data_IF_425248800238
#
_entry.id   IF_425248800238
#
_cell.length_a   1.000
_cell.length_b   1.000
_cell.length_c   1.000
_cell.angle_alpha   90.00
_cell.angle_beta   90.00
_cell.angle_gamma   90.00
#
_symmetry.space_group_name_H-M   'P 1'
#
loop_
_entity.id
_entity.type
_entity.pdbx_description
1 polymer ?
#
# COMPACT_ATOMS: atom_id res chain seq x y z
N UNK A 1 71.16 32.61 2.07
CA UNK A 1 70.10 32.12 1.05
C UNK A 1 69.19 30.67 1.43
N UNK A 2 68.83 30.92 2.81
CA UNK A 2 67.20 30.88 3.34
C UNK A 2 66.31 30.14 1.83
N UNK A 3 66.37 28.68 2.34
CA UNK A 3 65.46 27.53 1.66
C UNK A 3 64.32 26.82 2.53
N UNK A 4 64.85 27.12 3.92
CA UNK A 4 64.47 26.12 5.19
C UNK A 4 63.27 26.40 5.75
N UNK A 5 62.55 27.53 5.65
CA UNK A 5 61.30 27.70 6.27
C UNK A 5 59.78 27.04 5.41
N UNK A 6 60.17 27.40 3.80
CA UNK A 6 58.88 26.74 2.82
C UNK A 6 58.56 25.59 3.07
N UNK A 7 59.43 24.14 2.59
CA UNK A 7 59.20 22.98 2.66
C UNK A 7 58.37 22.47 4.00
N UNK A 8 58.64 23.01 5.06
CA UNK A 8 58.20 22.73 6.56
C UNK A 8 56.52 23.21 6.44
N UNK A 9 56.28 24.51 6.00
CA UNK A 9 55.19 25.01 6.02
C UNK A 9 53.72 23.98 4.11
N UNK A 10 54.73 23.95 3.44
CA UNK A 10 54.30 23.04 2.81
C UNK A 10 53.81 21.64 2.90
N UNK A 11 54.31 20.74 4.18
CA UNK A 11 53.93 19.91 4.37
C UNK A 11 52.85 19.24 5.89
N UNK A 12 52.66 20.81 6.37
CA UNK A 12 51.76 20.56 7.65
C UNK A 12 50.81 21.13 6.64
N UNK A 13 50.32 21.91 5.53
CA UNK A 13 49.27 21.93 5.15
C UNK A 13 48.52 20.83 4.47
N UNK A 14 49.74 19.85 3.78
CA UNK A 14 49.44 18.71 3.37
C UNK A 14 48.61 17.79 3.92
N UNK A 15 49.35 17.68 5.41
CA UNK A 15 48.64 16.74 5.78
C UNK A 15 47.46 17.20 6.95
N UNK A 16 47.54 18.74 6.80
CA UNK A 16 45.86 19.52 7.50
C UNK A 16 44.81 18.73 6.23
N UNK A 17 45.20 18.94 4.68
CA UNK A 17 44.50 18.85 3.50
C UNK A 17 44.33 17.19 3.89
N UNK A 18 45.27 16.05 3.49
CA UNK A 18 44.71 15.07 3.75
C UNK A 18 43.98 14.47 4.79
N UNK A 19 43.79 15.36 6.07
CA UNK A 19 43.24 14.91 7.31
C UNK A 19 41.39 15.44 7.10
N UNK A 20 41.36 16.76 6.63
CA UNK A 20 39.98 16.99 5.98
C UNK A 20 39.36 16.09 5.02
N UNK A 21 40.34 15.83 4.00
CA UNK A 21 39.76 14.57 2.63
C UNK A 21 39.19 13.65 3.46
N UNK A 22 40.19 13.19 4.71
CA UNK A 22 39.68 11.65 4.98
C UNK A 22 38.45 11.27 5.54
N UNK A 23 37.96 13.01 6.30
CA UNK A 23 36.49 13.55 7.73
C UNK A 23 35.67 13.55 5.92
N UNK A 24 35.75 14.33 5.26
CA UNK A 24 34.85 14.58 4.16
C UNK A 24 34.38 13.37 3.70
N UNK A 25 35.42 12.10 3.40
CA UNK A 25 34.79 10.77 2.48
C UNK A 25 34.26 10.08 4.03
N UNK A 26 34.39 9.90 4.89
CA UNK A 26 33.84 9.71 6.07
C UNK A 26 32.49 9.93 6.37
N UNK A 27 32.28 11.33 5.99
CA UNK A 27 31.27 11.71 6.46
C UNK A 27 30.34 11.64 5.15
N UNK A 28 30.42 11.52 3.97
CA UNK A 28 29.97 11.02 2.41
C UNK A 28 29.60 9.91 2.73
N UNK A 29 30.03 8.73 2.77
CA UNK A 29 30.17 7.36 3.39
C UNK A 29 29.12 7.17 4.35
N UNK A 30 29.01 7.81 5.42
CA UNK A 30 27.73 7.75 7.04
C UNK A 30 26.60 7.97 6.28
N UNK A 31 26.78 9.39 5.31
CA UNK A 31 25.22 9.70 5.01
C UNK A 31 24.84 8.67 3.57
N UNK A 32 25.39 8.30 3.04
CA UNK A 32 24.99 7.16 2.09
C UNK A 32 24.21 6.14 2.88
N UNK A 33 25.24 5.33 4.31
CA UNK A 33 24.59 4.39 4.89
C UNK A 33 23.53 4.83 6.13
N UNK A 34 23.42 6.33 5.88
CA UNK A 34 21.98 6.63 6.92
C UNK A 34 21.12 6.24 5.87
N UNK A 35 21.25 7.13 4.76
CA UNK A 35 19.95 7.02 3.82
C UNK A 35 20.02 5.52 3.42
N UNK A 36 20.42 4.39 3.20
CA UNK A 36 20.09 3.18 2.63
C UNK A 36 19.33 2.52 4.41
N UNK A 37 19.92 3.13 5.50
CA UNK A 37 19.14 2.58 6.65
C UNK A 37 18.04 3.28 6.95
N UNK A 38 17.81 4.24 6.09
CA UNK A 38 16.10 5.17 5.99
C UNK A 38 15.00 4.11 6.18
N UNK A 39 15.61 3.54 4.82
CA UNK A 39 14.06 2.50 4.26
C UNK A 39 13.84 1.42 4.90
N UNK A 40 14.37 0.77 5.83
CA UNK A 40 14.01 -0.74 7.04
C UNK A 40 13.50 0.40 8.48
N UNK A 41 14.25 1.46 8.32
CA UNK A 41 13.51 2.33 9.97
C UNK A 41 12.36 2.62 9.38
N UNK A 42 11.64 3.34 8.39
CA UNK A 42 10.53 3.50 8.09
C UNK A 42 9.69 2.43 8.01
N UNK A 43 10.19 1.19 7.86
CA UNK A 43 8.90 0.35 7.62
C UNK A 43 9.43 -0.06 9.12
N UNK A 44 9.91 -0.50 10.15
CA UNK A 44 9.75 -0.56 11.31
C UNK A 44 8.53 0.53 12.11
N UNK A 45 9.33 1.65 11.59
CA UNK A 45 8.06 2.62 12.10
C UNK A 45 6.20 2.58 11.50
N UNK A 46 6.56 2.54 10.49
CA UNK A 46 4.88 1.83 9.86
C UNK A 46 4.24 1.06 10.34
N UNK A 47 5.37 -0.09 10.63
CA UNK A 47 4.30 -1.17 10.96
C UNK A 47 4.12 -0.98 13.17
N UNK A 48 4.79 -0.41 13.70
CA UNK A 48 4.77 0.32 15.07
C UNK A 48 3.69 1.05 15.00
N UNK A 49 3.38 2.02 14.39
CA UNK A 49 2.28 3.01 13.98
C UNK A 49 1.11 2.78 13.74
N UNK A 50 1.03 1.54 12.62
CA UNK A 50 -0.38 1.09 12.16
C UNK A 50 -0.67 2.30 10.82
N UNK A 51 0.47 3.27 10.56
CA UNK A 51 -0.03 4.40 9.71
C UNK A 51 -0.26 3.63 8.00
N UNK A 52 0.45 2.84 7.27
CA UNK A 52 0.74 2.34 6.45
C UNK A 52 -0.69 2.00 5.27
N UNK A 53 -1.79 1.14 6.33
CA UNK A 53 -2.87 1.20 5.55
C UNK A 53 -2.45 0.07 4.17
N UNK A 54 -1.80 -0.37 4.01
CA UNK A 54 -1.20 -1.22 2.88
C UNK A 54 -1.94 -2.67 3.30
N UNK A 55 -2.61 -3.57 3.16
CA UNK A 55 -3.32 -4.99 2.32
C UNK A 55 -1.70 -5.47 2.54
N UNK A 56 -1.75 -6.41 3.16
CA UNK A 56 -0.42 -7.51 2.68
C UNK A 56 -0.74 -7.88 0.89
N UNK A 57 0.37 -7.63 0.15
CA UNK A 57 0.80 -8.12 -1.07
C UNK A 57 0.79 -9.67 -1.87
N UNK A 58 0.86 -10.98 -0.61
CA UNK A 58 0.56 -11.85 -0.59
C UNK A 58 -0.73 -12.53 -0.55
N UNK A 59 -1.40 -13.28 -1.02
CA UNK A 59 -2.47 -13.91 -0.67
C UNK A 59 -2.40 -14.78 0.80
N UNK A 60 -3.16 -14.53 1.56
CA UNK A 60 -3.26 -15.24 3.09
C UNK A 60 -3.71 -16.66 2.26
N UNK A 61 -2.89 -17.25 2.49
CA UNK A 61 -3.64 -18.80 2.65
C UNK A 61 -4.35 -19.41 4.45
N UNK A 62 -5.18 -19.90 3.56
CA UNK A 62 -6.47 -19.50 4.69
C UNK A 62 -6.16 -20.29 5.71
N UNK A 63 -5.72 -19.70 7.12
CA UNK A 63 -5.22 -20.46 7.90
C UNK A 63 -6.84 -19.81 9.04
N UNK A 64 -7.49 -20.78 9.33
CA UNK A 64 -8.96 -20.01 9.97
C UNK A 64 -8.89 -20.88 11.02
N UNK A 65 -7.65 -20.25 11.55
CA UNK A 65 -8.02 -20.23 13.72
C UNK A 65 -9.40 -20.05 13.38
N UNK A 66 -10.35 -20.32 14.36
CA UNK A 66 -11.62 -19.96 15.11
C UNK A 66 -12.73 -19.39 14.17
N UNK A 67 -13.92 -18.91 14.69
CA UNK A 67 -14.64 -17.80 14.36
C UNK A 67 -15.07 -17.28 15.50
N UNK A 68 -14.92 -16.15 15.90
CA UNK A 68 -15.57 -15.09 17.13
C UNK A 68 -16.65 -15.15 17.09
N UNK A 69 -17.88 -15.72 17.65
CA UNK A 69 -19.11 -15.53 17.37
C UNK A 69 -19.16 -14.72 18.26
N UNK A 70 -19.12 -14.20 19.31
CA UNK A 70 -19.38 -13.34 20.58
C UNK A 70 -19.14 -11.72 19.84
N UNK A 71 -18.57 -11.44 19.03
CA UNK A 71 -17.83 -10.36 19.02
C UNK A 71 -18.12 -10.13 17.18
N UNK A 72 -19.06 -9.05 17.07
CA UNK A 72 -19.23 -8.29 15.53
C UNK A 72 -18.66 -7.42 15.18
N UNK A 73 -18.30 -6.96 14.26
CA UNK A 73 -17.40 -5.94 12.92
C UNK A 73 -18.06 -5.92 11.85
N UNK A 74 -18.56 -4.43 11.92
CA UNK A 74 -19.07 -3.89 10.94
C UNK A 74 -18.01 -3.80 9.75
N UNK A 75 -18.27 -3.69 8.53
CA UNK A 75 -17.44 -3.79 7.31
C UNK A 75 -18.44 -2.99 6.25
N UNK A 76 -17.69 -1.94 5.81
CA UNK A 76 -18.81 -1.03 4.65
C UNK A 76 -17.78 -1.02 3.86
N UNK A 77 -18.66 -0.69 2.60
CA UNK A 77 -18.02 -0.51 1.26
C UNK A 77 -18.61 0.63 0.77
N UNK A 78 -17.52 1.12 -0.19
CA UNK A 78 -17.04 2.61 -0.48
C UNK A 78 -15.93 2.43 -1.90
N UNK A 79 -17.46 2.55 -2.95
CA UNK A 79 -16.74 2.58 -4.58
C UNK A 79 -15.93 4.36 -4.59
N UNK A 80 -15.30 4.60 -5.55
CA UNK A 80 -14.63 6.14 -5.84
C UNK A 80 -14.15 5.85 -7.71
N UNK A 81 -14.27 6.42 -8.61
CA UNK A 81 -14.36 6.72 -9.79
C UNK A 81 -12.58 8.01 -9.62
N UNK A 82 -12.20 7.57 -10.49
CA UNK A 82 -10.90 8.78 -10.64
C UNK A 82 -11.29 9.33 -11.51
N UNK A 83 -10.67 10.95 -11.72
CA UNK A 83 -11.46 11.79 -12.81
C UNK A 83 -10.85 11.17 -14.34
N UNK A 84 -11.91 11.30 -15.18
CA UNK A 84 -11.68 10.74 -15.92
C UNK A 84 -12.13 9.37 -17.16
N UNK A 85 -12.36 8.59 -15.91
CA UNK A 85 -13.01 7.11 -16.49
C UNK A 85 -14.51 7.16 -16.17
N UNK A 86 -15.29 6.95 -17.17
CA UNK A 86 -16.54 7.01 -17.69
C UNK A 86 -17.20 5.51 -17.09
N UNK A 87 -16.88 5.12 -16.18
CA UNK A 87 -17.33 3.67 -15.37
C UNK A 87 -18.45 4.15 -14.15
N UNK A 88 -19.36 3.32 -14.60
CA UNK A 88 -20.03 3.73 -13.19
C UNK A 88 -19.85 1.89 -12.47
N UNK A 89 -19.11 2.17 -10.94
CA UNK A 89 -18.87 0.97 -9.86
C UNK A 89 -19.29 1.77 -8.87
N UNK A 90 -20.00 0.49 -8.39
CA UNK A 90 -20.35 0.74 -6.90
C UNK A 90 -20.78 -0.79 -6.51
N UNK A 91 -20.76 -0.61 -4.97
CA UNK A 91 -20.93 -1.53 -4.31
C UNK A 91 -22.68 -2.04 -4.52
N UNK A 92 -22.75 -3.16 -4.44
CA UNK A 92 -24.17 -4.16 -4.23
C UNK A 92 -24.67 -3.78 -3.00
N UNK A 93 -24.25 -3.90 -2.11
CA UNK A 93 -24.16 -3.64 -0.89
C UNK A 93 -23.42 -2.58 0.11
N UNK A 94 -24.23 -1.57 1.21
CA UNK A 94 -22.83 -0.56 1.85
C UNK A 94 -22.70 -1.40 3.21
N UNK A 95 -22.96 -2.17 3.44
CA UNK A 95 -22.42 -2.65 4.85
C UNK A 95 -22.95 -3.92 5.17
N UNK A 96 -22.31 -4.82 5.84
CA UNK A 96 -22.40 -6.43 6.38
C UNK A 96 -21.88 -6.16 7.67
N UNK A 97 -22.47 -6.86 8.61
CA UNK A 97 -21.91 -7.40 9.62
C UNK A 97 -21.37 -8.92 9.65
N UNK A 98 -20.03 -8.96 10.45
CA UNK A 98 -19.04 -10.35 10.19
C UNK A 98 -19.10 -10.87 11.48
N UNK A 99 -18.80 -11.86 12.10
CA UNK A 99 -17.53 -12.50 13.01
C UNK A 99 -16.44 -12.67 12.40
N UNK A 100 -15.47 -12.11 12.92
CA UNK A 100 -13.91 -12.10 13.01
C UNK A 100 -13.77 -13.52 12.42
N UNK A 101 -12.88 -14.21 11.53
CA UNK A 101 -12.53 -15.44 11.51
C UNK A 101 -13.63 -15.81 10.27
N UNK A 102 -14.44 -15.31 10.24
CA UNK A 102 -15.79 -15.50 9.74
C UNK A 102 -15.93 -15.22 7.93
N UNK A 103 -15.84 -16.09 6.94
CA UNK A 103 -15.88 -15.82 5.50
C UNK A 103 -16.76 -14.81 4.64
N UNK A 104 -16.72 -13.81 4.17
CA UNK A 104 -18.02 -13.56 3.94
C UNK A 104 -17.47 -13.19 2.13
N UNK A 105 -18.71 -13.02 1.36
CA UNK A 105 -19.01 -12.36 -0.33
C UNK A 105 -19.90 -11.68 -0.18
N UNK A 106 -19.36 -10.46 -0.45
CA UNK A 106 -19.93 -9.15 -1.50
C UNK A 106 -19.71 -9.02 -3.00
N UNK A 107 -20.18 -8.15 -3.75
CA UNK A 107 -20.30 -8.18 -5.19
C UNK A 107 -20.14 -6.39 -5.24
N UNK A 108 -19.55 -6.13 -6.49
CA UNK A 108 -19.82 -4.87 -6.81
C UNK A 108 -19.73 -4.99 -8.10
N UNK A 109 -20.98 -3.95 -8.53
CA UNK A 109 -21.58 -3.80 -10.10
C UNK A 109 -20.41 -3.26 -10.72
N UNK A 110 -19.61 -3.02 -11.93
CA UNK A 110 -18.81 -1.80 -12.72
C UNK A 110 -19.83 -1.69 -13.99
N UNK A 111 -20.06 -0.82 -14.68
CA UNK A 111 -20.15 -0.83 -16.25
C UNK A 111 -19.34 0.30 -17.04
N UNK A 112 -18.89 -0.27 -18.45
CA UNK A 112 -18.27 0.76 -19.09
C UNK A 112 -19.37 1.24 -19.68
N UNK A 113 -19.51 3.02 -19.06
CA UNK A 113 -20.37 3.65 -19.72
C UNK A 113 -19.69 4.53 -21.12
N UNK A 114 -18.50 3.96 -21.61
CA UNK A 114 -18.07 4.81 -22.80
C UNK A 114 -18.30 4.34 -24.19
N UNK A 115 -17.93 4.20 -25.25
CA UNK A 115 -18.01 3.99 -27.10
C UNK A 115 -17.12 2.69 -26.97
N UNK A 116 -15.70 3.03 -26.28
CA UNK A 116 -14.45 2.52 -26.12
C UNK A 116 -14.14 1.27 -25.28
N UNK A 117 -13.34 0.29 -25.49
CA UNK A 117 -13.19 -0.67 -24.44
C UNK A 117 -11.81 0.34 -23.76
N UNK A 118 -12.20 -0.18 -22.17
CA UNK A 118 -11.30 0.55 -21.47
C UNK A 118 -10.81 -0.70 -20.64
N UNK A 119 -9.79 -0.66 -19.72
CA UNK A 119 -8.93 -1.34 -18.54
C UNK A 119 -9.21 -0.88 -17.63
N UNK A 120 -10.27 -1.19 -16.33
CA UNK A 120 -9.75 -0.47 -15.32
C UNK A 120 -9.33 -1.04 -14.24
N UNK A 121 -8.64 -0.74 -13.23
CA UNK A 121 -8.11 -0.97 -12.20
C UNK A 121 -8.37 -0.34 -10.70
N UNK A 122 -8.91 -1.06 -9.91
CA UNK A 122 -9.62 -0.67 -8.22
C UNK A 122 -8.31 -1.10 -7.71
N UNK A 123 -8.06 -0.07 -6.96
CA UNK A 123 -6.69 0.14 -5.71
C UNK A 123 -8.04 0.31 -4.58
N UNK A 124 -7.86 -1.07 -3.40
CA UNK A 124 -8.09 -0.90 -2.31
C UNK A 124 -7.30 0.08 -1.68
N UNK A 125 -8.35 0.31 -0.36
CA UNK A 125 -7.93 0.98 0.96
C UNK A 125 -8.77 1.01 1.98
N UNK A 126 -8.14 0.44 3.13
CA UNK A 126 -9.19 -0.14 4.49
C UNK A 126 -8.81 0.91 5.21
N UNK A 127 -9.43 1.43 6.31
CA UNK A 127 -9.69 2.47 7.33
C UNK A 127 -9.96 2.31 8.69
N UNK A 128 -10.29 1.97 10.06
CA UNK A 128 -8.58 3.01 10.30
C UNK A 128 -7.61 1.91 9.85
N UNK A 129 -6.64 2.75 9.62
CA UNK A 129 -5.06 2.08 8.88
C UNK A 129 -4.50 1.53 9.79
N UNK A 130 -4.64 0.82 11.31
CA UNK A 130 -4.39 -0.11 11.97
C UNK A 130 -5.62 -1.50 11.82
N UNK A 131 -6.65 -1.59 10.82
CA UNK A 131 -7.31 -2.70 10.93
C UNK A 131 -6.92 -2.94 9.36
N UNK A 132 -6.22 -2.33 8.70
CA UNK A 132 -5.74 -2.67 7.35
C UNK A 132 -5.33 -4.39 7.10
N UNK A 133 -4.27 -4.50 8.23
CA UNK A 133 -3.67 -5.44 8.21
C UNK A 133 -4.24 -6.51 8.60
N UNK A 134 -5.71 -6.47 9.46
CA UNK A 134 -6.34 -7.61 9.64
C UNK A 134 -7.61 -7.77 8.53
N UNK A 135 -7.83 -7.21 7.64
CA UNK A 135 -8.88 -6.98 6.76
C UNK A 135 -7.98 -7.97 5.39
N UNK A 136 -8.27 -9.30 5.58
CA UNK A 136 -7.80 -10.14 4.35
C UNK A 136 -8.75 -10.74 3.31
N UNK A 137 -8.30 -9.92 2.24
CA UNK A 137 -9.17 -10.14 0.56
C UNK A 137 -8.32 -11.58 0.03
N UNK A 138 -9.45 -12.58 0.39
CA UNK A 138 -9.16 -13.91 -0.67
C UNK A 138 -9.31 -13.47 -1.87
N UNK A 139 -8.00 -13.33 -2.70
CA UNK A 139 -8.20 -13.12 -3.65
C UNK A 139 -9.31 -12.62 -5.08
N UNK A 140 -9.46 -11.52 -6.07
CA UNK A 140 -9.79 -11.60 -7.21
C UNK A 140 -8.79 -10.51 -8.00
N UNK A 141 -8.13 -11.36 -8.61
CA UNK A 141 -7.67 -10.76 -9.91
C UNK A 141 -8.40 -9.94 -11.12
N UNK A 142 -9.50 -10.15 -10.43
CA UNK A 142 -10.34 -9.08 -11.32
C UNK A 142 -10.52 -7.56 -11.18
N UNK A 143 -10.24 -7.54 -9.92
CA UNK A 143 -9.50 -5.90 -9.75
C UNK A 143 -8.36 -5.47 -10.23
N UNK A 144 -7.34 -6.08 -10.63
CA UNK A 144 -6.03 -5.89 -11.11
C UNK A 144 -5.97 -5.62 -11.85
N UNK A 145 -6.81 -5.78 -13.24
CA UNK A 145 -6.97 -5.43 -14.58
C UNK A 145 -8.59 -5.88 -14.96
N UNK A 146 -9.27 -5.17 -14.92
CA UNK A 146 -10.89 -5.52 -15.40
C UNK A 146 -10.82 -5.15 -17.23
N UNK A 147 -11.03 -5.96 -17.77
CA UNK A 147 -10.78 -5.12 -19.68
C UNK A 147 -12.60 -5.16 -19.16
N UNK A 148 -13.07 -3.93 -19.85
CA UNK A 148 -14.25 -4.02 -20.04
C UNK A 148 -14.63 -3.21 -21.93
N UNK A 149 -15.82 -4.00 -22.23
CA UNK A 149 -15.98 -3.16 -23.48
C UNK A 149 -16.75 -2.36 -23.73
N UNK A 150 -17.00 -1.56 -24.72
CA UNK A 150 -17.83 -0.45 -24.34
C UNK A 150 -19.08 -1.12 -24.31
N UNK A 151 -20.28 -0.49 -23.59
CA UNK A 151 -21.48 -0.46 -23.20
C UNK A 151 -21.24 -1.74 -21.70
N UNK A 152 -20.23 -2.33 -21.81
CA UNK A 152 -20.28 -3.86 -21.17
C UNK A 152 -20.29 -3.45 -19.72
N UNK A 153 -21.49 -4.65 -18.95
CA UNK A 153 -21.20 -4.38 -17.37
C UNK A 153 -21.02 -6.09 -16.67
N UNK A 154 -20.50 -5.57 -15.61
CA UNK A 154 -20.06 -7.17 -14.86
C UNK A 154 -20.15 -7.16 -12.87
N UNK A 155 -20.58 -7.87 -12.86
CA UNK A 155 -20.39 -8.44 -10.89
C UNK A 155 -19.17 -8.89 -10.69
N UNK A 156 -18.41 -8.06 -9.77
CA UNK A 156 -17.23 -8.44 -9.55
C UNK A 156 -17.52 -9.14 -7.97
N UNK A 157 -17.09 -10.17 -7.88
CA UNK A 157 -17.26 -10.88 -6.37
C UNK A 157 -15.56 -10.50 -5.67
N UNK A 158 -16.31 -10.53 -4.26
CA UNK A 158 -15.29 -10.10 -3.27
C UNK A 158 -15.67 -11.13 -2.46
N UNK A 159 -14.44 -11.97 -2.29
CA UNK A 159 -14.25 -12.67 -0.57
C UNK A 159 -13.30 -12.22 0.09
N UNK A 160 -13.25 -11.82 1.16
CA UNK A 160 -12.90 -11.92 2.22
C UNK A 160 -13.12 -11.84 4.05
N UNK A 161 -12.06 -11.81 4.62
CA UNK A 161 -12.51 -11.99 6.41
C UNK A 161 -11.81 -11.00 6.85
N UNK A 162 -12.11 -10.90 8.07
CA UNK A 162 -11.49 -10.34 8.99
C UNK A 162 -10.79 -11.14 10.67
N UNK A 163 -9.55 -10.60 10.20
CA UNK A 163 -8.51 -11.37 11.30
C UNK A 163 -9.07 -11.42 13.01
N UNK A 164 -9.06 -12.80 13.50
CA UNK A 164 -9.17 -12.72 14.92
C UNK A 164 -8.14 -11.66 15.89
N UNK A 165 -7.28 -11.73 15.51
CA UNK A 165 -6.24 -10.47 16.17
C UNK A 165 -6.64 -8.80 15.90
N UNK A 166 -7.42 -8.73 15.26
CA UNK A 166 -8.36 -7.49 14.74
C UNK A 166 -8.76 -6.47 16.41
N UNK A 167 -7.54 -5.81 17.03
CA UNK A 167 -7.97 -4.63 18.04
C UNK A 167 -8.62 -4.89 18.42
N UNK A 168 -9.48 -4.75 19.61
CA UNK A 168 -10.60 -4.70 20.42
C UNK A 168 -11.72 -3.58 19.77
N UNK A 169 -10.89 -2.24 20.11
CA UNK A 169 -11.49 -0.88 19.76
C UNK A 169 -11.70 -0.40 18.57
N UNK A 170 -11.75 -1.50 17.38
CA UNK A 170 -11.87 -1.34 16.37
C UNK A 170 -13.45 -2.49 16.08
N UNK A 171 -14.43 -1.55 15.92
CA UNK A 171 -15.71 -2.24 15.63
C UNK A 171 -16.16 -2.21 13.79
N UNK A 172 -15.75 -1.09 13.32
CA UNK A 172 -15.99 -0.37 11.99
C UNK A 172 -14.90 -0.84 11.53
N UNK A 173 -15.08 -1.17 9.96
CA UNK A 173 -13.79 -0.81 9.15
C UNK A 173 -14.49 -0.76 7.88
N UNK A 174 -14.06 0.31 7.14
CA UNK A 174 -14.33 0.88 5.81
C UNK A 174 -13.31 0.31 4.80
N UNK A 175 -13.94 -0.81 3.68
CA UNK A 175 -13.19 -0.85 2.62
C UNK A 175 -13.48 -0.26 1.04
N UNK A 176 -12.63 0.77 0.53
CA UNK A 176 -12.93 1.63 0.40
C UNK A 176 -11.71 1.38 -1.38
N UNK A 177 -12.27 1.20 -2.65
CA UNK A 177 -12.14 1.33 -3.70
C UNK A 177 -12.15 2.63 -4.65
N UNK A 178 -10.83 2.90 -4.81
CA UNK A 178 -10.74 3.94 -6.42
C UNK A 178 -10.08 3.41 -7.28
N UNK A 179 -10.80 3.55 -8.92
CA UNK A 179 -10.86 2.48 -10.10
C UNK A 179 -10.37 3.70 -10.78
N UNK A 180 -9.13 3.21 -11.35
CA UNK A 180 -8.15 3.99 -12.37
C UNK A 180 -9.08 3.81 -13.82
N UNK A 181 -8.35 4.31 -14.63
CA UNK A 181 -8.28 3.96 -16.30
C UNK A 181 -6.90 3.82 -16.54
N UNK A 182 -6.82 2.31 -16.79
CA UNK A 182 -5.09 1.70 -17.15
C UNK A 182 -4.73 1.29 -18.45
N UNK A 183 -5.75 1.56 -19.49
CA UNK A 183 -5.63 1.16 -21.26
C UNK A 183 -4.43 1.69 -21.37
N UNK A 184 -3.95 2.35 -21.26
CA UNK A 184 -2.51 3.05 -22.14
C UNK A 184 -1.45 1.68 -21.48
N UNK A 185 -1.64 1.46 -19.86
CA UNK A 185 -0.50 0.73 -19.46
C UNK A 185 -0.60 -0.49 -19.58
N UNK A 186 -1.81 -1.47 -19.99
CA UNK A 186 -2.03 -2.78 -20.33
C UNK A 186 -1.27 -3.29 -21.73
N UNK A 187 -0.98 -2.44 -22.33
CA UNK A 187 -0.66 -2.31 -23.73
C UNK A 187 0.89 -2.34 -23.96
N UNK A 188 1.26 -2.09 -23.21
CA UNK A 188 3.16 -1.59 -23.29
C UNK A 188 3.25 -3.26 -22.06
#
# INVERSE_FOLDING_TARGET
MDKAPEQTQQRRQQQAIKKTISKLVVLVFAMFGFGFALVPLYDVFCDITGLNGKTSTEAASAKVTGVDSERTVTVQFISRTAQGIPWKFEPMINEVQVHPGEMKFVKFYAKNQSVRDIVGQAVPSVSPGKAANYFQKIECFCFNHQPLKANEEVEMALQFYVDEELPEDVSTLTLSYTLYDVTEKSDS
#
